data_IF_818532075199
#
_entry.id   IF_818532075199
#
_cell.length_a   1.000
_cell.length_b   1.000
_cell.length_c   1.000
_cell.angle_alpha   90.00
_cell.angle_beta   90.00
_cell.angle_gamma   90.00
#
_symmetry.space_group_name_H-M   'P 1'
#
loop_
_entity.id
_entity.type
_entity.pdbx_description
1 polymer ?
#
# COMPACT_ATOMS: atom_id res chain seq x y z
N UNK A 1 1.40 5.16 0.27
CA UNK A 1 1.20 4.55 1.56
C UNK A 1 0.12 5.42 2.56
N UNK A 2 0.45 6.80 2.51
CA UNK A 2 -0.60 7.53 3.62
C UNK A 2 -1.96 7.31 3.28
N UNK A 3 -2.34 7.10 1.79
CA UNK A 3 -4.20 6.66 2.21
C UNK A 3 -4.29 5.28 2.28
N UNK A 4 -3.24 4.50 2.11
CA UNK A 4 -3.44 3.19 3.41
C UNK A 4 -3.40 2.99 4.52
N UNK A 5 -2.60 4.17 5.25
CA UNK A 5 -2.39 4.67 6.82
C UNK A 5 -3.70 5.08 7.16
N UNK A 6 -4.53 5.72 6.09
CA UNK A 6 -6.02 6.36 6.14
C UNK A 6 -7.12 5.26 6.41
N UNK A 7 -6.91 4.21 5.41
CA UNK A 7 -7.81 3.14 5.61
C UNK A 7 -7.42 2.40 6.59
N UNK A 8 -6.22 2.22 6.89
CA UNK A 8 -6.45 1.23 8.77
C UNK A 8 -7.26 1.96 9.78
N UNK A 9 -7.09 3.54 9.95
CA UNK A 9 -7.43 4.43 10.77
C UNK A 9 -9.19 4.67 10.51
N UNK A 10 -9.87 4.21 8.93
CA UNK A 10 -10.59 4.54 8.68
C UNK A 10 -11.33 2.99 9.14
N UNK A 11 -10.71 1.93 9.04
CA UNK A 11 -11.50 0.68 9.34
C UNK A 11 -11.40 0.56 10.51
N UNK A 12 -11.59 1.47 11.44
CA UNK A 12 -10.90 1.31 12.89
C UNK A 12 -12.14 2.32 13.30
N UNK A 13 -12.38 3.46 12.86
CA UNK A 13 -13.11 4.32 13.49
C UNK A 13 -13.89 5.53 12.66
N UNK A 14 -14.16 4.84 11.26
CA UNK A 14 -15.15 5.46 10.30
C UNK A 14 -16.61 5.25 9.98
N UNK A 15 -17.27 5.73 9.13
CA UNK A 15 -18.46 5.66 9.17
C UNK A 15 -18.82 4.05 9.13
N UNK A 16 -19.97 3.36 9.71
CA UNK A 16 -19.78 1.77 9.39
C UNK A 16 -20.90 2.02 7.81
N UNK A 17 -21.11 2.57 7.42
CA UNK A 17 -22.37 2.32 5.83
C UNK A 17 -21.37 2.66 5.06
N UNK A 18 -20.03 3.19 5.25
CA UNK A 18 -19.31 3.02 4.29
C UNK A 18 -18.01 2.31 4.41
N UNK A 19 -18.05 1.14 5.12
CA UNK A 19 -17.01 0.39 5.90
C UNK A 19 -16.55 -0.18 4.22
N UNK A 20 -17.44 -1.07 3.54
CA UNK A 20 -16.75 -1.52 2.27
C UNK A 20 -16.06 -0.68 1.03
N UNK A 21 -16.12 0.71 1.32
CA UNK A 21 -15.38 1.26 0.39
C UNK A 21 -14.23 1.82 0.52
N UNK A 22 -13.93 2.13 2.31
CA UNK A 22 -13.00 1.88 2.84
C UNK A 22 -11.67 0.34 2.60
N UNK A 23 -12.41 -0.77 2.41
CA UNK A 23 -11.96 -1.85 1.62
C UNK A 23 -11.77 -1.92 0.37
N UNK A 24 -12.31 -0.98 -0.70
CA UNK A 24 -11.83 -0.64 -1.69
C UNK A 24 -10.95 0.09 -1.65
N UNK A 25 -10.61 1.26 -0.99
CA UNK A 25 -9.87 1.83 -1.10
C UNK A 25 -8.15 1.39 -0.61
N UNK A 26 -8.28 0.19 0.35
CA UNK A 26 -6.84 -0.36 0.54
C UNK A 26 -6.56 -1.31 -0.82
N UNK A 27 -7.48 -2.04 -1.33
CA UNK A 27 -7.04 -2.96 -2.04
C UNK A 27 -6.61 -1.74 -3.64
N UNK A 28 -7.69 -0.31 -4.30
CA UNK A 28 -6.78 -0.06 -4.72
C UNK A 28 -5.64 0.70 -4.45
N UNK A 29 -5.37 1.24 -3.46
CA UNK A 29 -4.34 1.94 -2.92
C UNK A 29 -2.55 0.92 -3.17
N UNK A 30 -3.05 -0.28 -2.97
CA UNK A 30 -2.02 -1.42 -3.19
C UNK A 30 -1.51 -1.71 -4.37
N UNK A 31 -2.80 -1.95 -4.92
CA UNK A 31 -2.27 -2.53 -6.49
C UNK A 31 -1.92 -0.97 -7.10
N UNK A 32 -2.39 -0.03 -6.92
CA UNK A 32 -1.40 1.45 -7.69
C UNK A 32 0.22 1.59 -7.09
N UNK A 33 0.07 1.22 -5.53
CA UNK A 33 1.60 1.12 -5.55
C UNK A 33 2.63 -0.04 -6.13
N UNK A 34 1.95 -1.12 -6.54
CA UNK A 34 2.35 -1.99 -7.15
C UNK A 34 2.85 -1.54 -8.90
N UNK A 35 1.47 -1.34 -9.46
CA UNK A 35 1.75 -0.84 -10.42
C UNK A 35 2.84 0.28 -10.80
N UNK A 36 2.80 1.36 -9.95
CA UNK A 36 3.73 1.89 -10.27
C UNK A 36 5.21 2.10 -10.17
N UNK A 37 5.30 0.83 -9.55
CA UNK A 37 6.72 0.43 -8.84
C UNK A 37 7.06 -0.34 -10.22
N UNK A 38 6.53 -0.66 -10.76
CA UNK A 38 6.28 -1.49 -12.45
C UNK A 38 7.86 -0.35 -13.21
N UNK A 39 7.39 0.85 -13.17
CA UNK A 39 8.10 2.19 -13.68
C UNK A 39 9.52 2.49 -13.43
N UNK A 40 9.42 2.37 -12.11
CA UNK A 40 10.89 2.29 -11.13
C UNK A 40 11.60 1.22 -11.87
N UNK A 41 11.25 -0.23 -11.73
CA UNK A 41 11.50 -1.67 -12.38
C UNK A 41 12.33 -1.71 -13.63
N UNK A 42 11.78 -0.98 -14.25
CA UNK A 42 12.52 -0.68 -15.85
C UNK A 42 13.38 0.47 -15.86
N UNK A 43 13.30 1.02 -15.29
CA UNK A 43 14.58 2.26 -15.29
C UNK A 43 15.70 1.90 -14.58
N UNK A 44 15.52 1.02 -13.16
CA UNK A 44 16.80 0.60 -12.75
C UNK A 44 17.95 0.11 -13.02
N UNK A 45 17.85 -1.14 -13.80
CA UNK A 45 18.82 -1.34 -14.58
C UNK A 45 19.58 -0.53 -15.67
N UNK A 46 19.23 0.61 -15.88
CA UNK A 46 19.93 1.93 -17.09
C UNK A 46 21.17 2.94 -15.94
N UNK A 47 20.72 2.64 -14.45
CA UNK A 47 21.12 3.58 -13.83
C UNK A 47 22.95 2.98 -13.44
N UNK A 48 23.50 3.77 -13.16
CA UNK A 48 24.93 3.58 -13.05
C UNK A 48 25.74 3.42 -11.74
N UNK A 49 24.96 4.47 -10.65
CA UNK A 49 25.18 4.86 -9.54
C UNK A 49 24.43 3.25 -8.15
N UNK A 50 25.59 2.43 -8.11
CA UNK A 50 25.26 1.48 -7.50
C UNK A 50 24.61 1.37 -6.31
N UNK A 51 25.05 2.43 -5.40
CA UNK A 51 24.64 3.25 -4.07
C UNK A 51 22.68 3.57 -4.27
N UNK A 52 22.87 4.24 -5.36
CA UNK A 52 21.42 4.45 -5.26
C UNK A 52 20.79 3.74 -5.92
N UNK A 53 20.90 2.72 -6.39
CA UNK A 53 20.59 1.48 -7.16
C UNK A 53 19.85 0.89 -5.84
N UNK A 54 21.00 0.25 -4.91
CA UNK A 54 21.02 -0.57 -3.55
C UNK A 54 19.32 0.63 -2.91
N UNK A 55 19.52 1.55 -2.62
CA UNK A 55 18.87 2.17 -1.65
C UNK A 55 17.29 2.14 -2.36
N UNK A 56 17.42 2.36 -3.51
CA UNK A 56 15.92 2.31 -4.24
C UNK A 56 15.01 0.58 -4.38
N UNK A 57 16.16 -0.10 -3.77
CA UNK A 57 15.93 -1.73 -4.30
C UNK A 57 15.25 -1.73 -3.13
N UNK A 58 16.37 -1.28 -1.69
CA UNK A 58 15.61 -1.34 -0.09
C UNK A 58 14.52 -0.60 0.03
N UNK A 59 13.72 0.76 -0.61
CA UNK A 59 13.27 1.67 -0.49
C UNK A 59 11.97 0.74 -0.92
N UNK A 60 12.13 0.47 -2.18
CA UNK A 60 10.96 -0.44 -3.07
C UNK A 60 10.48 -1.78 -1.80
N UNK A 61 11.45 -2.80 -1.69
CA UNK A 61 10.70 -3.23 -0.51
C UNK A 61 10.32 -3.15 0.71
N UNK A 62 10.53 -2.08 1.13
CA UNK A 62 9.70 -1.73 2.77
C UNK A 62 9.08 -0.80 2.25
N UNK A 63 8.22 -0.10 1.12
CA UNK A 63 7.04 0.01 0.49
C UNK A 63 6.33 -0.88 0.23
N UNK A 64 6.52 -1.86 -0.34
CA UNK A 64 5.84 -3.13 -0.52
C UNK A 64 5.29 -3.88 0.76
N UNK A 65 6.36 -3.86 1.91
CA UNK A 65 5.91 -4.48 3.02
C UNK A 65 5.18 -3.99 4.13
N UNK A 66 5.35 -2.61 3.93
CA UNK A 66 4.42 -1.67 5.12
C UNK A 66 2.80 -1.27 4.30
N UNK A 67 2.82 -1.55 3.01
CA UNK A 67 1.94 -1.01 1.97
C UNK A 67 0.93 -2.27 2.25
N UNK A 68 1.30 -3.86 2.11
CA UNK A 68 0.42 -5.25 2.24
C UNK A 68 -0.14 -5.44 3.88
N UNK A 69 1.18 -4.80 4.90
CA UNK A 69 0.68 -4.96 6.49
C UNK A 69 -0.70 -4.11 6.55
N UNK A 70 -0.34 -2.50 6.39
CA UNK A 70 -1.65 -1.39 6.11
C UNK A 70 -3.29 -2.03 5.78
N UNK A 71 -2.88 -2.41 4.44
CA UNK A 71 -3.50 -3.19 3.47
C UNK A 71 -4.49 -4.27 4.26
N UNK A 72 -3.92 -5.43 5.10
CA UNK A 72 -3.88 -6.64 5.94
C UNK A 72 -4.50 -6.04 6.87
N UNK A 73 -4.33 -4.93 7.80
CA UNK A 73 -5.15 -4.10 8.82
C UNK A 73 -6.48 -3.90 8.55
N UNK A 74 -6.45 -2.96 7.85
CA UNK A 74 -7.82 -2.47 7.40
C UNK A 74 -8.31 -3.19 6.62
N UNK A 75 -8.38 -4.32 5.88
CA UNK A 75 -9.17 -4.93 5.19
C UNK A 75 -9.63 -5.93 7.11
N UNK A 76 -9.10 -6.80 7.46
CA UNK A 76 -9.62 -7.42 9.00
C UNK A 76 -10.38 -6.51 9.32
N UNK A 77 -10.42 -5.52 10.08
CA UNK A 77 -11.16 -4.26 10.41
C UNK A 77 -12.25 -4.16 9.54
N UNK A 78 -12.29 -4.19 8.49
CA UNK A 78 -13.61 -4.20 7.42
C UNK A 78 -14.25 -5.24 7.66
N UNK A 79 -13.60 -6.29 7.42
CA UNK A 79 -14.61 -7.71 7.07
C UNK A 79 -14.99 -7.63 8.85
N UNK A 80 -14.36 -7.37 9.94
CA UNK A 80 -14.88 -7.83 11.12
C UNK A 80 -16.08 -6.68 11.45
N UNK A 81 -16.56 -5.57 10.66
CA UNK A 81 -17.42 -4.39 10.63
C UNK A 81 -18.35 -4.82 10.04
N UNK A 82 -18.19 -5.63 8.69
CA UNK A 82 -19.25 -6.11 7.73
C UNK A 82 -19.93 -7.24 8.22
N UNK A 83 -19.26 -8.40 9.02
CA UNK A 83 -20.10 -9.46 9.88
C UNK A 83 -21.46 -8.60 11.09
#
# INVERSE_FOLDING_TARGET
LELLKQADRLSRFGNKMAISDVGVGAYVCEAALRACMLSVDINIPSIKDEAFVTDVVNQRARLFAEAEDLKIKALTYVKEKMG
#
